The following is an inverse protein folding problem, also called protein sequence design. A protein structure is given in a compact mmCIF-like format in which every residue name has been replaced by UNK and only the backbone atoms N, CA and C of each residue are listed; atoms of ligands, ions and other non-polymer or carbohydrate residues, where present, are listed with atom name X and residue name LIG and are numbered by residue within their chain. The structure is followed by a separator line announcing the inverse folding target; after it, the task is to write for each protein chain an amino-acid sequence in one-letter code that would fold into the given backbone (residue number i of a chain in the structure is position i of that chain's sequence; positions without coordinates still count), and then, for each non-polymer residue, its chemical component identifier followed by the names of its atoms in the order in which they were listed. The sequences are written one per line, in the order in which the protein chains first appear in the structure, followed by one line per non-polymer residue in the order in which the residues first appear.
data_IF_986775171610
#
_entry.id   IF_986775171610
#
_cell.length_a   1.000
_cell.length_b   1.000
_cell.length_c   1.000
_cell.angle_alpha   90.00
_cell.angle_beta   90.00
_cell.angle_gamma   90.00
#
_symmetry.space_group_name_H-M   'P 1'
#
loop_
_entity.id
_entity.type
_entity.pdbx_description
1 polymer ?
#
# COMPACT_ATOMS: atom_id res chain seq x y z
N UNK A 1 -41.54 -24.97 28.24
CA UNK A 1 -40.09 -25.23 27.43
C UNK A 1 -40.15 -23.86 27.68
N UNK A 2 -38.60 -23.73 28.08
CA UNK A 2 -37.19 -24.34 28.41
C UNK A 2 -36.94 -23.84 27.41
N UNK A 3 -36.62 -23.22 26.50
CA UNK A 3 -35.32 -22.76 26.36
C UNK A 3 -34.56 -20.86 26.99
N UNK A 4 -34.50 -20.37 27.88
CA UNK A 4 -34.16 -19.32 28.38
C UNK A 4 -32.75 -19.12 27.55
N UNK A 5 -32.01 -18.27 27.69
CA UNK A 5 -30.82 -17.82 27.07
C UNK A 5 -30.36 -16.62 26.62
N UNK A 6 -30.88 -15.50 27.27
CA UNK A 6 -29.31 -14.96 27.65
C UNK A 6 -29.19 -13.58 26.90
N UNK A 7 -29.59 -12.84 27.55
CA UNK A 7 -28.92 -11.25 27.12
C UNK A 7 -28.01 -10.66 28.37
N UNK A 8 -26.90 -10.00 27.71
CA UNK A 8 -25.97 -9.08 28.23
C UNK A 8 -25.25 -9.94 29.49
N UNK A 9 -23.78 -10.03 29.11
CA UNK A 9 -22.77 -9.36 30.19
C UNK A 9 -22.06 -8.55 29.68
N UNK A 10 -21.71 -7.54 30.02
CA UNK A 10 -20.53 -6.73 30.59
C UNK A 10 -19.83 -6.27 29.14
N UNK A 11 -19.90 -5.27 28.12
CA UNK A 11 -19.40 -4.08 27.82
C UNK A 11 -17.82 -3.83 28.98
N UNK A 12 -17.03 -4.55 29.66
CA UNK A 12 -16.13 -4.28 30.54
C UNK A 12 -15.82 -2.76 30.09
N UNK A 13 -15.83 -1.90 30.61
CA UNK A 13 -14.82 -0.85 30.59
C UNK A 13 -13.67 -1.21 31.16
N UNK A 14 -12.72 -1.65 30.05
CA UNK A 14 -11.07 -0.90 30.36
C UNK A 14 -11.05 -0.57 29.44
N UNK A 15 -10.51 1.05 30.05
CA UNK A 15 -10.15 1.99 29.92
C UNK A 15 -8.77 1.58 29.52
N UNK A 16 -8.29 1.47 28.42
CA UNK A 16 -7.29 0.89 28.03
C UNK A 16 -6.80 2.64 27.57
N UNK A 17 -6.23 3.00 29.08
CA UNK A 17 -5.52 4.12 28.88
C UNK A 17 -4.61 4.10 27.76
N UNK A 18 -4.84 5.23 26.08
CA UNK A 18 -4.19 5.14 25.49
C UNK A 18 -3.36 6.58 26.17
N UNK A 19 -2.16 5.81 27.06
CA UNK A 19 -1.25 6.72 27.38
C UNK A 19 -0.88 7.11 25.94
N UNK A 20 -0.54 8.28 25.62
CA UNK A 20 0.05 9.16 24.76
C UNK A 20 1.06 9.43 25.55
N UNK A 21 2.11 8.92 25.43
CA UNK A 21 3.28 8.85 25.36
C UNK A 21 3.85 9.47 24.70
N UNK A 22 4.38 10.66 24.46
CA UNK A 22 5.30 11.23 23.90
C UNK A 22 6.08 10.18 23.18
N UNK A 23 6.04 9.74 22.44
CA UNK A 23 6.87 8.68 22.07
C UNK A 23 8.53 8.88 21.68
N UNK A 24 9.20 8.97 22.86
CA UNK A 24 10.45 8.89 22.51
C UNK A 24 10.72 8.63 20.93
N UNK A 25 12.11 9.63 20.58
CA UNK A 25 12.18 8.85 19.20
C UNK A 25 12.97 7.39 19.14
N UNK A 26 13.28 6.71 20.05
CA UNK A 26 14.02 5.66 19.89
C UNK A 26 12.58 4.85 19.89
N UNK A 27 11.01 4.88 20.45
CA UNK A 27 9.71 4.07 20.00
C UNK A 27 9.68 4.10 18.80
N UNK A 28 10.19 5.45 17.69
CA UNK A 28 9.35 5.56 16.69
C UNK A 28 10.10 4.61 15.51
N UNK A 29 11.78 4.44 16.25
CA UNK A 29 12.61 3.76 15.78
C UNK A 29 12.50 2.44 15.43
N UNK A 30 11.64 1.54 16.64
CA UNK A 30 11.45 0.66 16.70
C UNK A 30 10.56 0.18 16.39
N UNK A 31 9.25 1.28 16.42
CA UNK A 31 8.18 0.64 15.46
C UNK A 31 8.18 0.75 14.28
N UNK A 32 8.80 1.82 13.84
CA UNK A 32 9.33 1.84 11.99
C UNK A 32 10.34 0.02 11.60
N UNK A 33 10.87 -0.32 12.42
CA UNK A 33 11.40 -1.46 12.02
C UNK A 33 10.44 -2.64 12.01
N UNK A 34 9.59 -2.92 13.13
CA UNK A 34 9.17 -3.35 13.54
C UNK A 34 7.68 -3.92 12.25
N UNK A 35 7.24 -2.41 11.79
CA UNK A 35 6.10 -2.44 10.66
C UNK A 35 7.28 -2.98 9.37
N UNK A 36 8.26 -2.73 9.11
CA UNK A 36 8.95 -2.97 7.79
C UNK A 36 9.07 -4.42 8.11
N UNK A 37 9.76 -4.82 9.04
CA UNK A 37 9.73 -6.03 9.22
C UNK A 37 8.63 -7.31 9.24
N UNK A 38 7.87 -7.02 9.88
CA UNK A 38 6.46 -7.56 9.35
C UNK A 38 5.96 -7.43 7.33
N UNK A 39 6.10 -6.13 7.41
CA UNK A 39 5.73 -6.25 5.92
C UNK A 39 6.64 -7.01 4.92
N UNK A 40 7.81 -7.14 5.10
CA UNK A 40 8.53 -7.74 4.10
C UNK A 40 8.59 -9.22 4.92
N UNK A 41 8.25 -9.58 5.66
CA UNK A 41 8.03 -11.02 6.05
C UNK A 41 6.44 -11.55 5.43
N UNK A 42 5.80 -10.85 4.66
CA UNK A 42 4.44 -10.92 4.49
C UNK A 42 3.57 -11.79 5.67
N UNK A 43 3.92 -12.25 6.73
CA UNK A 43 3.41 -13.09 7.60
C UNK A 43 2.18 -12.60 7.29
N UNK A 44 1.43 -11.23 7.62
CA UNK A 44 0.04 -10.78 7.90
C UNK A 44 -0.72 -11.00 6.57
N UNK A 45 -0.36 -11.69 5.45
CA UNK A 45 -1.00 -11.60 4.22
C UNK A 45 -1.65 -12.75 4.05
N UNK A 46 -3.10 -12.66 3.59
CA UNK A 46 -4.18 -13.22 3.10
C UNK A 46 -3.15 -14.88 2.55
N UNK A 47 -3.81 -15.74 2.69
CA UNK A 47 -3.89 -17.19 1.67
C UNK A 47 -3.67 -16.49 0.42
N UNK A 48 -2.71 -17.23 -0.31
CA UNK A 48 -2.61 -17.31 -1.95
C UNK A 48 -4.31 -17.85 -2.64
N UNK A 49 -4.98 -16.70 -2.92
CA UNK A 49 -6.17 -17.23 -3.78
C UNK A 49 -6.02 -17.98 -4.99
N UNK A 50 -6.76 -18.62 -5.99
CA UNK A 50 -6.34 -19.20 -7.32
C UNK A 50 -6.51 -18.03 -7.86
N UNK A 51 -6.72 -17.67 -9.09
CA UNK A 51 -7.09 -16.88 -10.17
C UNK A 51 -7.87 -17.34 -10.83
N UNK A 52 -8.98 -17.38 -10.88
CA UNK A 52 -9.85 -17.84 -11.55
C UNK A 52 -10.31 -17.63 -12.93
N UNK A 53 -10.16 -18.85 -13.72
CA UNK A 53 -9.45 -19.26 -15.04
C UNK A 53 -9.73 -18.36 -16.43
N UNK A 54 -10.58 -17.75 -16.35
CA UNK A 54 -11.55 -16.69 -16.59
C UNK A 54 -10.49 -15.61 -17.03
N UNK A 55 -9.71 -15.06 -15.34
CA UNK A 55 -8.78 -13.78 -15.34
C UNK A 55 -7.22 -14.27 -15.52
N UNK A 56 -7.36 -15.49 -15.27
CA UNK A 56 -5.72 -15.97 -15.28
C UNK A 56 -5.01 -16.08 -17.25
N UNK A 57 -6.67 -16.49 -17.98
CA UNK A 57 -6.57 -16.03 -19.25
C UNK A 57 -6.09 -14.82 -19.85
N UNK A 58 -7.12 -13.72 -19.21
CA UNK A 58 -7.22 -12.49 -19.41
C UNK A 58 -5.64 -11.94 -19.13
N UNK A 59 -5.29 -12.13 -17.89
CA UNK A 59 -3.81 -11.72 -17.72
C UNK A 59 -2.89 -12.15 -18.43
N UNK A 60 -2.92 -13.46 -18.74
CA UNK A 60 -1.68 -14.03 -19.90
C UNK A 60 -2.02 -13.32 -21.61
N UNK A 61 -2.74 -13.46 -21.61
CA UNK A 61 -3.25 -12.43 -22.98
C UNK A 61 -2.74 -10.92 -22.43
N UNK A 62 -3.12 -10.74 -21.99
CA UNK A 62 -2.38 -8.70 -21.45
C UNK A 62 -0.86 -9.24 -21.66
N UNK A 63 -0.38 -9.92 -20.92
CA UNK A 63 1.44 -10.49 -20.95
C UNK A 63 1.60 -10.31 -22.46
N UNK A 64 1.41 -11.33 -23.12
CA UNK A 64 1.44 -11.82 -24.71
C UNK A 64 1.19 -10.26 -25.69
N UNK A 65 0.32 -9.66 -25.08
CA UNK A 65 0.39 -8.13 -25.69
C UNK A 65 1.28 -7.44 -25.29
N UNK A 66 1.81 -7.27 -24.37
CA UNK A 66 2.60 -6.12 -23.61
C UNK A 66 3.80 -6.23 -24.51
N UNK A 67 4.25 -7.05 -25.27
CA UNK A 67 5.38 -7.21 -26.35
C UNK A 67 5.02 -6.95 -27.26
N UNK A 68 4.05 -6.27 -28.43
CA UNK A 68 3.45 -6.00 -29.82
C UNK A 68 4.15 -4.02 -29.33
N UNK A 69 3.86 -4.07 -28.20
CA UNK A 69 4.38 -2.33 -27.80
C UNK A 69 5.67 -2.31 -27.74
N UNK A 70 6.44 -1.64 -28.52
CA UNK A 70 7.84 -1.37 -29.00
C UNK A 70 7.81 -0.26 -27.60
N UNK A 71 8.99 -0.45 -26.73
CA UNK A 71 9.73 0.41 -25.74
C UNK A 71 10.29 1.94 -26.62
N UNK A 72 9.62 3.16 -26.17
CA UNK A 72 10.17 4.42 -26.88
C UNK A 72 11.76 4.81 -26.58
N UNK A 73 12.71 5.06 -27.83
CA UNK A 73 13.53 5.49 -27.86
C UNK A 73 13.99 6.65 -26.57
N UNK A 74 12.72 7.20 -26.39
CA UNK A 74 12.81 8.34 -25.35
C UNK A 74 11.14 8.18 -24.89
N UNK A 75 11.36 9.26 -23.73
CA UNK A 75 9.88 8.79 -22.86
C UNK A 75 9.99 10.41 -22.84
N UNK A 76 8.96 11.29 -23.44
CA UNK A 76 8.88 12.45 -22.72
C UNK A 76 8.33 12.80 -21.52
N UNK A 77 9.02 14.33 -21.19
CA UNK A 77 9.20 14.67 -19.75
C UNK A 77 7.64 14.91 -19.77
N UNK A 78 7.30 14.70 -18.46
CA UNK A 78 5.79 14.44 -17.57
C UNK A 78 5.24 16.23 -17.86
N UNK A 79 6.47 16.91 -17.71
CA UNK A 79 6.25 18.54 -18.02
C UNK A 79 5.77 18.81 -19.22
N UNK A 80 6.25 17.95 -20.73
CA UNK A 80 6.04 18.40 -22.14
C UNK A 80 4.66 18.09 -22.37
N UNK A 81 3.81 16.74 -21.98
CA UNK A 81 3.06 15.94 -22.36
C UNK A 81 1.94 16.30 -22.01
N UNK A 82 1.59 17.38 -20.47
CA UNK A 82 0.54 18.10 -19.94
C UNK A 82 0.51 19.48 -21.16
N UNK A 83 0.88 19.89 -22.07
CA UNK A 83 0.98 20.67 -22.64
C UNK A 83 1.04 22.06 -22.10
N UNK A 84 2.27 21.82 -21.13
CA UNK A 84 3.21 23.05 -20.27
C UNK A 84 4.33 22.94 -21.01
N UNK A 85 4.19 24.35 -21.77
CA UNK A 85 6.06 24.65 -22.02
C UNK A 85 6.84 24.16 -20.77
N UNK A 86 7.90 23.68 -21.49
CA UNK A 86 8.85 23.23 -20.93
C UNK A 86 9.38 24.34 -20.02
N UNK A 87 9.49 24.14 -18.86
CA UNK A 87 10.30 25.38 -17.97
C UNK A 87 11.64 24.91 -18.27
N UNK A 88 12.24 25.88 -18.69
CA UNK A 88 13.71 26.01 -18.34
C UNK A 88 14.44 26.91 -17.26
N UNK A 89 14.29 25.72 -16.56
CA UNK A 89 14.92 26.20 -15.00
C UNK A 89 16.25 25.41 -15.08
N UNK A 90 17.08 27.14 -15.51
CA UNK A 90 18.44 27.12 -15.82
C UNK A 90 18.87 26.87 -14.00
N UNK A 91 19.36 25.91 -13.89
CA UNK A 91 20.21 25.55 -12.36
C UNK A 91 21.29 26.70 -11.43
N UNK A 92 21.56 27.25 -12.97
CA UNK A 92 22.74 28.29 -12.41
C UNK A 92 22.60 29.56 -11.75
N UNK A 93 21.02 29.76 -12.17
CA UNK A 93 20.29 30.94 -11.50
C UNK A 93 19.76 30.97 -10.33
N UNK A 94 20.03 29.80 -9.35
CA UNK A 94 19.61 29.64 -8.64
C UNK A 94 20.95 29.30 -7.09
N UNK A 95 21.75 29.84 -7.38
CA UNK A 95 22.91 30.75 -6.68
C UNK A 95 23.58 31.96 -7.19
#
# INVERSE_FOLDING_TARGET
MKRIGMLVLCMACGALQHTTHAQSASEIGHATQAWLTLQASNAESAPAQPMPGAQAGAAYERYLKSFDTPIPARYGSSFEDAGRPSLDVNYRDMN
#
